data_IF_501692011121
#
_entry.id   IF_501692011121
#
_cell.length_a   1.000
_cell.length_b   1.000
_cell.length_c   1.000
_cell.angle_alpha   90.00
_cell.angle_beta   90.00
_cell.angle_gamma   90.00
#
_symmetry.space_group_name_H-M   'P 1'
#
loop_
_entity.id
_entity.type
_entity.pdbx_description
1 polymer ?
#
# COMPACT_ATOMS: atom_id res chain seq x y z
N UNK A 1 -59.75 -35.40 -10.11
CA UNK A 1 -58.43 -35.82 -9.69
C UNK A 1 -57.60 -34.55 -9.86
N UNK A 2 -57.01 -34.06 -8.65
CA UNK A 2 -56.43 -32.46 -8.53
C UNK A 2 -54.81 -33.01 -8.63
N UNK A 3 -54.15 -32.25 -9.29
CA UNK A 3 -52.81 -32.49 -9.62
C UNK A 3 -52.29 -31.14 -8.70
N UNK A 4 -51.38 -30.85 -8.10
CA UNK A 4 -50.72 -30.00 -7.12
C UNK A 4 -49.20 -30.09 -7.75
N UNK A 5 -48.60 -28.66 -7.70
CA UNK A 5 -47.16 -28.39 -8.02
C UNK A 5 -46.47 -28.13 -6.48
N UNK A 6 -46.03 -29.01 -6.17
CA UNK A 6 -44.71 -28.64 -4.85
C UNK A 6 -43.77 -27.36 -5.21
N UNK A 7 -43.83 -26.02 -5.35
CA UNK A 7 -42.82 -25.02 -5.68
C UNK A 7 -41.02 -25.35 -4.51
N UNK A 8 -40.46 -25.50 -5.63
CA UNK A 8 -38.82 -25.51 -4.90
C UNK A 8 -38.34 -24.12 -5.14
N UNK A 9 -37.52 -24.12 -3.80
CA UNK A 9 -37.01 -22.61 -3.76
C UNK A 9 -35.61 -22.81 -3.60
N UNK A 10 -34.76 -22.53 -3.97
CA UNK A 10 -32.96 -22.70 -4.69
C UNK A 10 -32.51 -21.66 -3.46
N UNK A 11 -31.64 -22.11 -2.38
CA UNK A 11 -31.27 -20.46 -1.88
C UNK A 11 -30.10 -20.70 -1.93
N UNK A 12 -29.19 -19.74 -3.20
CA UNK A 12 -27.87 -19.95 -3.07
C UNK A 12 -27.41 -19.08 -2.53
N UNK A 13 -26.01 -19.65 -1.61
CA UNK A 13 -25.05 -19.07 -0.97
C UNK A 13 -24.35 -18.11 -1.91
N UNK A 14 -24.02 -16.71 -1.46
CA UNK A 14 -23.04 -16.23 -1.42
C UNK A 14 -21.44 -16.21 -1.67
N UNK A 15 -20.84 -16.53 -2.98
CA UNK A 15 -19.56 -17.29 -2.85
C UNK A 15 -18.95 -15.63 -2.90
N UNK A 16 -18.38 -15.92 -1.85
CA UNK A 16 -16.67 -14.35 -1.92
C UNK A 16 -15.50 -14.98 -2.37
N UNK A 17 -14.74 -14.42 -3.52
CA UNK A 17 -14.02 -14.18 -4.59
C UNK A 17 -13.09 -13.43 -4.16
N UNK A 18 -12.38 -14.25 -2.54
CA UNK A 18 -10.92 -13.57 -2.70
C UNK A 18 -9.42 -13.89 -3.41
N UNK A 19 -8.99 -12.71 -3.90
CA UNK A 19 -7.90 -13.11 -4.63
C UNK A 19 -7.20 -12.64 -3.60
N UNK A 20 -5.98 -14.14 -3.46
CA UNK A 20 -4.88 -13.84 -2.60
C UNK A 20 -3.47 -13.42 -4.13
N UNK A 21 -3.24 -11.84 -3.69
CA UNK A 21 -2.17 -12.11 -4.26
C UNK A 21 -0.72 -12.52 -3.66
N UNK A 22 -0.53 -13.48 -3.85
CA UNK A 22 0.71 -14.33 -3.37
C UNK A 22 1.76 -13.31 -3.13
N UNK A 23 2.21 -13.12 -2.05
CA UNK A 23 3.41 -12.16 -1.84
C UNK A 23 4.39 -13.23 -2.04
N UNK A 24 4.93 -13.35 -3.14
CA UNK A 24 6.06 -13.71 -3.95
C UNK A 24 7.16 -13.29 -2.56
N UNK A 25 7.17 -13.68 -1.55
CA UNK A 25 8.29 -13.72 -0.87
C UNK A 25 9.12 -13.87 -1.51
N UNK A 26 9.80 -12.36 -1.61
CA UNK A 26 11.37 -12.42 -3.05
C UNK A 26 12.01 -13.01 -1.73
N UNK A 27 12.63 -14.59 -1.56
CA UNK A 27 13.60 -15.33 -0.74
C UNK A 27 14.44 -14.40 -0.66
N UNK A 28 15.55 -13.59 -2.06
CA UNK A 28 16.27 -12.81 -2.14
C UNK A 28 16.45 -11.32 -1.58
N UNK A 29 14.95 -10.62 -1.80
CA UNK A 29 15.16 -9.42 -1.50
C UNK A 29 14.71 -9.04 -0.43
N UNK A 30 15.46 -8.13 1.05
CA UNK A 30 14.83 -8.29 2.05
C UNK A 30 14.17 -6.84 2.08
N UNK A 31 12.66 -7.34 2.86
CA UNK A 31 11.26 -6.70 3.37
C UNK A 31 11.13 -6.31 4.73
N UNK A 32 11.05 -5.29 5.06
CA UNK A 32 10.60 -4.64 6.14
C UNK A 32 8.91 -4.20 6.04
N UNK A 33 8.29 -4.72 7.18
CA UNK A 33 7.20 -4.37 7.19
C UNK A 33 6.80 -3.28 8.78
N UNK A 34 5.72 -3.05 8.68
CA UNK A 34 5.69 -1.89 10.06
C UNK A 34 4.11 -3.15 10.57
N UNK A 35 4.12 -3.55 11.48
CA UNK A 35 3.26 -3.71 11.90
C UNK A 35 1.61 -2.92 12.54
N UNK A 36 0.97 -3.08 12.92
CA UNK A 36 -0.64 -2.57 13.30
C UNK A 36 -0.29 -1.85 14.42
N UNK A 37 0.27 -2.62 15.36
CA UNK A 37 0.79 -2.17 16.86
C UNK A 37 1.91 -0.95 16.67
N UNK A 38 3.29 -1.26 15.88
CA UNK A 38 4.05 -0.22 15.33
C UNK A 38 3.38 1.10 14.98
N UNK A 39 2.65 1.08 13.71
CA UNK A 39 1.95 1.90 13.48
C UNK A 39 0.89 2.70 14.61
N UNK A 40 0.37 2.28 15.47
CA UNK A 40 -0.18 2.65 16.86
C UNK A 40 0.60 3.07 17.52
N UNK A 41 1.51 3.00 18.04
CA UNK A 41 2.75 3.34 18.62
C UNK A 41 3.18 4.99 18.32
N UNK A 42 3.61 5.40 16.94
CA UNK A 42 3.70 5.92 16.14
C UNK A 42 2.44 7.03 15.75
N UNK A 43 1.40 7.30 15.96
CA UNK A 43 0.00 7.49 15.44
C UNK A 43 -0.02 9.16 15.32
N UNK A 44 1.03 9.72 16.25
CA UNK A 44 1.03 11.65 16.31
C UNK A 44 2.24 11.46 15.50
N UNK A 45 2.90 10.54 14.19
CA UNK A 45 3.99 11.25 13.57
C UNK A 45 3.32 11.23 12.41
N UNK A 46 3.94 11.55 11.55
CA UNK A 46 3.45 11.34 9.97
C UNK A 46 4.33 10.36 9.02
N UNK A 47 3.81 10.15 8.21
CA UNK A 47 4.65 9.02 7.52
C UNK A 47 5.96 8.86 6.86
N UNK A 48 6.75 10.20 7.24
CA UNK A 48 7.94 10.35 6.65
C UNK A 48 8.74 9.98 7.98
N UNK A 49 8.14 10.71 8.86
CA UNK A 49 8.76 10.04 10.41
C UNK A 49 8.58 8.52 10.56
N UNK A 50 7.33 7.85 10.55
CA UNK A 50 7.16 6.21 10.37
C UNK A 50 8.40 5.32 9.61
N UNK A 51 8.25 6.05 8.63
CA UNK A 51 9.48 5.22 7.53
C UNK A 51 10.88 5.19 7.65
N UNK A 52 11.10 6.46 8.38
CA UNK A 52 12.70 6.65 8.58
C UNK A 52 12.86 5.49 10.15
N UNK A 53 11.80 4.62 10.50
CA UNK A 53 12.51 3.96 11.81
C UNK A 53 12.96 2.36 10.92
N UNK A 54 12.87 2.49 9.77
CA UNK A 54 13.13 1.24 8.45
C UNK A 54 14.36 1.08 8.70
N UNK A 55 15.44 0.40 8.92
CA UNK A 55 16.82 0.59 8.56
C UNK A 55 17.04 0.55 7.01
N UNK A 56 18.36 1.84 6.88
CA UNK A 56 18.67 1.73 5.61
C UNK A 56 17.20 3.52 5.10
N UNK A 57 16.25 3.76 5.31
CA UNK A 57 15.32 4.48 5.18
C UNK A 57 15.65 6.04 5.96
N UNK A 58 15.79 6.44 5.15
CA UNK A 58 16.40 8.17 5.62
C UNK A 58 14.59 9.36 4.88
N UNK A 59 14.82 10.42 5.06
CA UNK A 59 14.19 11.33 4.53
C UNK A 59 14.81 12.84 3.98
N UNK A 60 14.68 12.86 2.94
CA UNK A 60 14.81 14.34 2.41
C UNK A 60 13.46 15.93 2.16
N UNK A 61 13.32 16.74 3.56
CA UNK A 61 12.70 17.84 3.40
C UNK A 61 13.16 18.58 2.49
N UNK A 62 11.68 19.03 1.80
CA UNK A 62 11.97 19.77 1.33
C UNK A 62 10.78 21.32 1.85
N UNK A 63 11.22 22.22 2.84
CA UNK A 63 10.63 22.87 3.28
C UNK A 63 9.52 22.15 4.24
N UNK A 64 8.69 22.86 5.27
CA UNK A 64 8.02 22.45 6.28
C UNK A 64 6.97 20.95 5.80
N UNK A 65 6.64 20.83 4.54
CA UNK A 65 6.00 20.21 4.37
C UNK A 65 5.83 18.84 3.33
N UNK A 66 6.67 19.12 2.84
CA UNK A 66 7.27 17.85 1.72
C UNK A 66 8.36 16.73 2.03
N UNK A 67 8.39 15.33 2.21
CA UNK A 67 9.29 14.71 2.52
C UNK A 67 9.57 13.68 1.81
N UNK A 68 10.80 13.45 1.21
CA UNK A 68 10.94 12.19 0.01
C UNK A 68 11.27 11.37 0.84
N UNK A 69 11.44 10.04 0.51
CA UNK A 69 12.27 8.90 1.32
C UNK A 69 13.73 9.00 0.45
N UNK A 70 13.99 8.49 1.35
CA UNK A 70 15.85 7.85 0.84
C UNK A 70 15.68 6.71 1.27
N UNK A 71 15.85 5.31 0.22
CA UNK A 71 16.41 4.31 0.67
C UNK A 71 17.73 3.48 0.11
N UNK A 72 18.47 3.40 0.90
CA UNK A 72 20.29 3.18 0.45
C UNK A 72 20.67 4.76 -0.56
N UNK A 73 20.45 4.75 -0.59
CA UNK A 73 20.49 6.62 -1.10
C UNK A 73 20.01 7.05 -2.48
N UNK A 74 19.06 5.53 -2.89
CA UNK A 74 17.99 5.95 -3.63
C UNK A 74 16.74 7.05 -3.77
N UNK A 75 16.44 7.89 -4.10
CA UNK A 75 15.44 8.85 -4.20
C UNK A 75 14.40 9.11 -5.49
N UNK A 76 13.39 10.34 -5.25
CA UNK A 76 12.78 10.71 -6.02
C UNK A 76 12.46 9.30 -7.30
N UNK A 77 12.44 9.25 -8.73
CA UNK A 77 11.99 8.94 -9.58
C UNK A 77 12.47 7.42 -9.13
N UNK A 78 13.33 6.80 -8.32
CA UNK A 78 14.04 5.83 -7.95
C UNK A 78 13.60 5.10 -7.56
N UNK A 79 12.62 5.45 -6.31
CA UNK A 79 11.84 4.89 -5.32
C UNK A 79 10.15 4.80 -6.25
N UNK A 80 9.86 3.35 -6.16
CA UNK A 80 8.17 3.33 -6.37
C UNK A 80 7.62 3.34 -5.27
N UNK A 81 6.96 4.32 -5.40
CA UNK A 81 5.11 3.75 -4.44
C UNK A 81 3.98 3.83 -4.47
N UNK A 82 3.14 2.91 -3.93
CA UNK A 82 2.66 2.19 -4.29
C UNK A 82 1.23 2.60 -3.03
N UNK A 83 0.83 3.26 -3.31
CA UNK A 83 -0.71 3.48 -2.07
C UNK A 83 -2.10 2.46 -2.26
N UNK A 84 -2.35 1.75 -1.60
CA UNK A 84 -3.57 0.66 -1.52
C UNK A 84 -3.68 0.20 -3.22
N UNK A 85 -2.48 -0.27 -3.57
CA UNK A 85 -2.23 -1.29 -4.67
C UNK A 85 -2.25 -0.27 -6.19
N UNK A 86 -2.37 1.24 -6.08
CA UNK A 86 -2.35 2.13 -6.62
C UNK A 86 -0.99 2.84 -6.90
N UNK A 87 0.06 2.36 -7.99
CA UNK A 87 1.03 2.94 -8.00
C UNK A 87 1.19 4.71 -8.51
N UNK A 88 2.06 5.32 -7.47
CA UNK A 88 2.05 7.07 -7.84
C UNK A 88 2.77 6.99 -8.99
N UNK A 89 2.99 7.89 -10.29
CA UNK A 89 3.66 8.29 -10.76
C UNK A 89 4.14 9.67 -10.28
N UNK A 90 5.57 9.46 -11.38
CA UNK A 90 6.07 11.44 -10.55
C UNK A 90 5.29 12.67 -11.37
N UNK A 91 5.34 13.33 -10.55
CA UNK A 91 5.08 15.12 -11.28
C UNK A 91 6.73 15.35 -11.73
N UNK A 92 6.80 15.19 -12.80
CA UNK A 92 7.64 15.72 -13.51
C UNK A 92 7.16 17.44 -13.99
N UNK A 93 7.36 17.85 -13.58
CA UNK A 93 6.99 19.95 -13.46
C UNK A 93 8.10 20.47 -13.86
N UNK A 94 8.74 20.59 -15.31
CA UNK A 94 9.96 21.51 -15.42
C UNK A 94 9.76 22.90 -14.85
N UNK A 95 10.36 23.40 -15.27
CA UNK A 95 10.72 24.98 -14.96
C UNK A 95 9.24 26.05 -16.26
N UNK A 96 9.46 25.10 -17.09
CA UNK A 96 8.61 26.02 -18.18
C UNK A 96 6.91 25.50 -17.59
N UNK A 97 6.35 25.29 -16.29
CA UNK A 97 5.01 25.18 -15.80
C UNK A 97 5.26 26.10 -14.91
N UNK A 98 5.62 26.76 -14.76
CA UNK A 98 5.51 27.79 -13.75
C UNK A 98 4.63 28.96 -13.98
#
# INVERSE_FOLDING_TARGET
MQIYLASVSINLQGVTIEAEHSHADLETAEADKLSGEELEMLKTDNIGVMASKISGVNMISTGQNVAKPVIHGLHSNRILVVNNGIRHEFQNWGIEHA
#
